data_IF_822169226137
#
_entry.id   IF_822169226137
#
_cell.length_a   1.000
_cell.length_b   1.000
_cell.length_c   1.000
_cell.angle_alpha   90.00
_cell.angle_beta   90.00
_cell.angle_gamma   90.00
#
_symmetry.space_group_name_H-M   'P 1'
#
loop_
_entity.id
_entity.type
_entity.pdbx_description
1 polymer ?
#
# COMPACT_ATOMS: atom_id res chain seq x y z
N UNK A 1 17.07 17.59 -25.67
CA UNK A 1 15.83 18.18 -24.98
C UNK A 1 15.22 17.14 -23.80
N UNK A 2 14.87 17.36 -22.45
CA UNK A 2 14.37 16.77 -21.77
C UNK A 2 13.32 15.58 -22.24
N UNK A 3 13.11 13.95 -21.62
CA UNK A 3 12.07 13.45 -21.44
C UNK A 3 10.82 14.38 -21.95
N UNK A 4 9.71 14.01 -22.74
CA UNK A 4 8.87 14.18 -22.65
C UNK A 4 7.90 13.47 -21.83
N UNK A 5 7.41 13.83 -20.69
CA UNK A 5 6.20 13.17 -19.83
C UNK A 5 5.18 12.32 -20.15
N UNK A 6 5.35 10.91 -19.80
CA UNK A 6 4.88 9.98 -20.50
C UNK A 6 3.50 9.77 -19.56
N UNK A 7 2.61 10.27 -20.30
CA UNK A 7 1.66 9.74 -19.51
C UNK A 7 0.64 8.37 -19.37
N UNK A 8 0.97 7.68 -20.59
CA UNK A 8 0.93 6.54 -20.78
C UNK A 8 1.50 5.64 -19.43
N UNK A 9 2.50 5.62 -19.16
CA UNK A 9 3.32 4.85 -18.66
C UNK A 9 2.82 5.48 -16.75
N UNK A 10 2.87 6.75 -16.62
CA UNK A 10 2.18 7.55 -15.40
C UNK A 10 0.97 6.80 -15.16
N UNK A 11 -0.06 6.57 -15.89
CA UNK A 11 -1.42 6.18 -15.70
C UNK A 11 -1.42 4.20 -15.47
N UNK A 12 -0.40 3.99 -15.77
CA UNK A 12 -0.30 2.17 -15.46
C UNK A 12 0.61 2.09 -14.14
N UNK A 13 1.22 3.05 -14.17
CA UNK A 13 2.02 2.67 -12.49
C UNK A 13 1.06 3.46 -11.41
N UNK A 14 0.10 4.58 -11.54
CA UNK A 14 -0.71 4.06 -10.56
C UNK A 14 -1.84 3.13 -11.05
N UNK A 15 -2.23 2.66 -11.33
CA UNK A 15 -2.89 1.40 -11.65
C UNK A 15 -2.25 0.20 -10.84
N UNK A 16 -0.79 0.00 -10.88
CA UNK A 16 -0.53 -0.84 -10.19
C UNK A 16 0.12 -0.66 -8.69
N UNK A 17 0.16 0.75 -8.65
CA UNK A 17 0.14 1.33 -6.86
C UNK A 17 -1.38 0.84 -6.11
N UNK A 18 -2.46 1.01 -7.05
CA UNK A 18 -3.78 1.16 -6.74
C UNK A 18 -4.20 -0.77 -6.02
N UNK A 19 -3.49 -1.27 -7.26
CA UNK A 19 -3.43 -2.54 -7.21
C UNK A 19 -2.88 -3.85 -5.74
N UNK A 20 -1.64 -2.90 -5.96
CA UNK A 20 -0.42 -3.04 -4.31
C UNK A 20 -1.09 -2.57 -3.05
N UNK A 21 -1.55 -1.66 -2.98
CA UNK A 21 -2.69 -1.21 -2.06
C UNK A 21 -3.91 -1.75 -1.76
N UNK A 22 -4.73 -2.53 -2.65
CA UNK A 22 -5.80 -3.47 -2.16
C UNK A 22 -5.29 -4.96 -1.94
N UNK A 23 -4.26 -5.24 -2.29
CA UNK A 23 -3.55 -6.69 -1.72
C UNK A 23 -2.73 -6.49 -0.72
N UNK A 24 -2.18 -5.37 -0.17
CA UNK A 24 -1.51 -4.94 1.29
C UNK A 24 -3.00 -4.92 2.04
N UNK A 25 -4.20 -4.15 1.83
CA UNK A 25 -5.34 -4.39 2.32
C UNK A 25 -5.54 -5.95 2.99
N UNK A 26 -5.93 -6.46 1.58
CA UNK A 26 -5.98 -7.68 2.05
C UNK A 26 -5.18 -8.65 2.84
N UNK A 27 -3.95 -8.51 2.79
CA UNK A 27 -3.31 -9.45 3.69
C UNK A 27 -3.47 -8.63 5.17
N UNK A 28 -3.04 -7.44 5.44
CA UNK A 28 -3.64 -7.04 6.59
C UNK A 28 -4.69 -7.53 7.01
N UNK A 29 -5.93 -7.52 6.30
CA UNK A 29 -7.42 -8.28 6.33
C UNK A 29 -7.34 -9.60 7.11
N UNK A 30 -6.20 -10.03 6.10
CA UNK A 30 -6.51 -11.77 6.80
C UNK A 30 -5.54 -12.20 7.56
N UNK A 31 -4.60 -11.03 8.26
CA UNK A 31 -3.89 -11.40 9.04
C UNK A 31 -4.58 -11.38 10.49
N UNK A 32 -4.89 -10.04 10.57
CA UNK A 32 -6.28 -10.03 11.90
C UNK A 32 -6.75 -10.87 11.97
N UNK A 33 -7.60 -11.53 11.01
CA UNK A 33 -9.02 -13.08 10.40
C UNK A 33 -7.87 -13.80 11.01
N UNK A 34 -6.54 -14.59 11.07
CA UNK A 34 -5.61 -15.43 11.90
C UNK A 34 -5.52 -14.85 13.28
N UNK A 35 -5.01 -13.70 13.58
CA UNK A 35 -4.99 -13.22 14.86
C UNK A 35 -6.83 -14.01 15.71
N UNK A 36 -7.57 -13.33 15.09
CA UNK A 36 -9.05 -13.38 15.64
C UNK A 36 -9.18 -14.66 15.80
N UNK A 37 -9.11 -16.10 14.64
CA UNK A 37 -9.20 -17.14 14.92
C UNK A 37 -8.19 -18.06 15.91
N UNK A 38 -7.79 -17.49 16.27
CA UNK A 38 -6.40 -18.30 17.11
C UNK A 38 -6.72 -17.46 18.63
N UNK A 39 -6.88 -16.61 18.92
CA UNK A 39 -6.93 -15.90 19.92
C UNK A 39 -8.84 -16.09 20.70
N UNK A 40 -9.24 -16.24 19.92
CA UNK A 40 -11.13 -16.44 19.43
C UNK A 40 -11.71 -17.06 20.61
N UNK A 41 -10.98 -18.54 19.98
CA UNK A 41 -11.64 -19.78 20.90
C UNK A 41 -11.35 -19.77 22.50
N UNK A 42 -12.17 -19.69 23.48
CA UNK A 42 -11.61 -19.68 25.01
C UNK A 42 -11.20 -21.13 25.35
N UNK A 43 -11.14 -22.48 24.10
CA UNK A 43 -10.60 -23.45 24.71
C UNK A 43 -9.26 -23.99 24.27
N UNK A 44 -8.59 -23.32 23.48
CA UNK A 44 -7.37 -23.22 22.29
C UNK A 44 -6.11 -23.40 23.49
N UNK A 45 -5.79 -24.38 24.29
CA UNK A 45 -4.76 -24.53 25.31
C UNK A 45 -3.23 -24.84 24.37
N UNK A 46 -3.79 -24.65 23.20
CA UNK A 46 -2.38 -24.42 21.93
C UNK A 46 -1.16 -23.12 22.15
N UNK A 47 -2.45 -21.82 22.62
CA UNK A 47 -1.83 -20.59 22.10
C UNK A 47 -2.01 -20.37 23.93
N UNK A 48 -1.08 -20.45 24.90
CA UNK A 48 -0.44 -19.96 25.88
C UNK A 48 0.84 -19.85 26.43
N UNK A 49 0.79 -18.29 26.99
CA UNK A 49 2.42 -18.31 27.47
C UNK A 49 3.59 -18.38 26.29
N UNK A 50 4.57 -18.21 26.24
CA UNK A 50 5.56 -18.01 25.53
C UNK A 50 5.14 -18.31 23.57
N UNK A 51 4.32 -19.39 23.65
CA UNK A 51 4.18 -19.47 21.79
C UNK A 51 2.91 -18.17 21.63
N UNK A 52 2.20 -17.69 22.49
CA UNK A 52 1.00 -16.91 22.35
C UNK A 52 1.92 -15.02 22.30
N UNK A 53 3.06 -15.32 22.77
CA UNK A 53 3.52 -13.82 23.01
C UNK A 53 4.70 -13.90 22.09
N UNK A 54 5.26 -14.71 21.38
CA UNK A 54 6.06 -15.07 20.31
C UNK A 54 4.80 -14.66 18.87
N UNK A 55 3.69 -14.92 19.01
CA UNK A 55 3.22 -14.75 17.74
C UNK A 55 2.76 -13.55 17.56
N UNK A 56 2.19 -12.94 19.31
CA UNK A 56 1.74 -11.41 18.98
C UNK A 56 3.10 -10.74 18.48
N UNK A 57 4.18 -10.70 18.90
CA UNK A 57 5.18 -10.13 18.71
C UNK A 57 5.19 -10.34 17.28
N UNK A 58 5.43 -11.58 16.48
CA UNK A 58 5.25 -11.55 15.14
C UNK A 58 4.29 -10.77 14.23
N UNK A 59 3.80 -10.90 15.41
CA UNK A 59 2.11 -10.19 14.47
C UNK A 59 2.24 -8.92 14.12
N UNK A 60 2.58 -8.47 15.56
CA UNK A 60 3.05 -6.80 15.19
C UNK A 60 3.80 -6.46 14.86
N UNK A 61 4.61 -7.00 14.49
CA UNK A 61 5.94 -6.55 13.17
C UNK A 61 5.90 -6.93 12.39
N UNK A 62 4.77 -7.83 11.66
CA UNK A 62 4.24 -8.05 9.95
C UNK A 62 2.83 -7.09 10.01
N UNK A 63 2.38 -6.59 10.73
CA UNK A 63 1.20 -6.20 11.02
C UNK A 63 2.08 -4.29 10.59
N UNK A 64 3.01 -4.17 11.28
CA UNK A 64 3.21 -2.78 11.41
C UNK A 64 4.15 -2.35 9.55
N UNK A 65 5.06 -3.53 9.25
CA UNK A 65 5.31 -3.66 8.13
C UNK A 65 4.75 -3.55 6.80
N UNK A 66 3.47 -4.19 6.83
CA UNK A 66 2.58 -4.18 5.78
C UNK A 66 1.94 -2.97 5.97
N UNK A 67 1.59 -1.92 6.86
CA UNK A 67 1.13 -0.74 6.90
C UNK A 67 2.09 -0.07 6.55
N UNK A 68 3.29 0.24 6.90
CA UNK A 68 4.46 1.15 6.31
C UNK A 68 4.43 0.86 4.39
N UNK A 69 4.68 -0.40 3.93
CA UNK A 69 4.51 -0.42 2.59
C UNK A 69 3.05 0.34 2.14
N UNK A 70 1.65 -0.21 2.68
CA UNK A 70 1.00 0.55 1.88
C UNK A 70 0.66 2.24 2.03
N UNK A 71 1.50 2.64 3.35
CA UNK A 71 2.04 4.25 3.31
C UNK A 71 2.79 4.29 2.69
N UNK A 72 3.74 3.20 1.69
CA UNK A 72 4.34 3.93 1.07
C UNK A 72 3.86 3.66 -0.23
N UNK A 73 3.50 3.36 -0.88
CA UNK A 73 2.51 3.24 -2.23
C UNK A 73 1.44 4.10 -2.10
N UNK A 74 1.03 4.15 -0.94
CA UNK A 74 -0.23 5.57 -1.09
C UNK A 74 0.43 6.94 -1.44
N UNK A 75 1.70 7.00 -0.95
CA UNK A 75 2.39 7.93 -0.98
C UNK A 75 3.56 8.07 -2.42
N UNK A 76 3.78 7.39 -2.99
CA UNK A 76 4.14 7.33 -4.42
C UNK A 76 2.84 7.22 -5.15
N UNK A 77 1.76 6.66 -5.16
CA UNK A 77 0.48 7.46 -5.98
C UNK A 77 0.54 8.87 -5.90
N UNK A 78 0.66 9.56 -4.63
CA UNK A 78 0.32 10.97 -4.57
C UNK A 78 0.88 11.67 -4.84
N UNK A 79 2.61 11.51 -5.32
CA UNK A 79 3.54 11.69 -6.46
C UNK A 79 3.76 11.41 -7.60
N UNK A 80 2.64 10.21 -8.44
CA UNK A 80 2.48 10.46 -9.53
C UNK A 80 1.46 11.08 -10.00
N UNK A 81 0.60 11.09 -9.40
CA UNK A 81 -0.21 12.00 -9.61
C UNK A 81 -0.53 13.93 -9.37
N UNK A 82 0.47 13.91 -8.29
CA UNK A 82 0.78 15.48 -8.75
C UNK A 82 1.91 15.57 -10.25
N UNK A 83 2.71 15.36 -10.10
CA UNK A 83 3.74 14.67 -11.52
C UNK A 83 3.03 14.99 -12.51
N UNK A 84 1.44 14.09 -12.84
CA UNK A 84 0.50 14.31 -13.75
C UNK A 84 0.11 15.37 -14.02
N UNK A 85 -0.39 16.00 -12.62
CA UNK A 85 -1.18 17.23 -13.07
C UNK A 85 -0.41 18.49 -13.20
N UNK A 86 1.02 18.56 -12.92
CA UNK A 86 1.73 19.42 -13.72
C UNK A 86 2.64 19.50 -14.92
N UNK A 87 2.49 18.23 -15.06
CA UNK A 87 2.44 17.78 -16.51
C UNK A 87 1.15 18.51 -17.85
N UNK A 88 0.26 18.29 -17.41
CA UNK A 88 -0.84 18.21 -17.75
C UNK A 88 -0.81 19.98 -17.70
N UNK A 89 -0.66 20.58 -16.73
CA UNK A 89 -0.71 22.55 -16.88
C UNK A 89 0.60 22.96 -17.52
N UNK A 90 1.43 21.80 -17.96
CA UNK A 90 2.60 22.43 -19.16
C UNK A 90 2.08 22.45 -20.11
N UNK A 91 1.68 21.03 -20.86
CA UNK A 91 0.95 21.00 -22.29
C UNK A 91 -0.03 21.52 -22.51
N UNK A 92 -1.03 22.01 -21.60
CA UNK A 92 -1.82 23.06 -22.03
C UNK A 92 -1.51 24.41 -22.26
N UNK A 93 -0.68 25.26 -21.38
CA UNK A 93 0.06 26.21 -20.78
C UNK A 93 1.23 26.40 -22.69
N UNK A 94 1.59 25.18 -23.13
CA UNK A 94 2.42 25.56 -24.45
C UNK A 94 1.10 25.50 -25.51
N UNK A 95 -0.05 24.97 -25.59
CA UNK A 95 -0.63 25.08 -26.76
C UNK A 95 -1.33 26.30 -26.59
N UNK A 96 -1.87 26.95 -25.83
CA UNK A 96 -2.30 28.48 -25.39
C UNK A 96 -1.33 29.41 -26.18
N UNK A 97 0.12 28.99 -26.00
CA UNK A 97 0.95 29.91 -26.71
C UNK A 97 1.40 30.01 -28.04
N UNK A 98 0.44 29.07 -28.71
CA UNK A 98 0.66 29.04 -30.39
C UNK A 98 -0.65 29.09 -31.02
#
# INVERSE_FOLDING_TARGET
MPPKYDFAAAARLSQQLSQLVEKLDWFIWLRNGQRHTLFGSPHSDNWQGAKRDRFEIEFQRQQKALTALKEAALRYQSQVNSATTAARAAEKAEKTKH
#
